data_IF_954157954177
#
_entry.id   IF_954157954177
#
_cell.length_a   1.000
_cell.length_b   1.000
_cell.length_c   1.000
_cell.angle_alpha   90.00
_cell.angle_beta   90.00
_cell.angle_gamma   90.00
#
_symmetry.space_group_name_H-M   'P 1'
#
loop_
_entity.id
_entity.type
_entity.pdbx_description
1 polymer ?
#
# COMPACT_ATOMS: atom_id res chain seq x y z
N UNK A 1 -0.28 -2.02 15.87
CA UNK A 1 -1.19 -1.95 15.96
C UNK A 1 -0.71 -2.95 14.41
N UNK A 2 -2.06 -4.00 13.84
CA UNK A 2 -1.55 -5.12 13.05
C UNK A 2 -2.60 -4.67 11.76
N UNK A 3 -2.25 -4.87 10.84
CA UNK A 3 -3.16 -4.59 9.45
C UNK A 3 -2.59 -5.29 8.16
N UNK A 4 -3.38 -5.60 7.46
CA UNK A 4 -3.42 -6.78 6.05
C UNK A 4 -2.42 -6.22 5.31
N UNK A 5 -1.25 -7.46 5.18
CA UNK A 5 -0.43 -7.24 3.89
C UNK A 5 -0.06 -8.08 3.37
N UNK A 6 0.37 -7.77 1.73
CA UNK A 6 1.05 -8.82 0.66
C UNK A 6 2.78 -8.50 0.83
N UNK A 7 3.48 -9.80 0.97
CA UNK A 7 4.57 -10.04 0.71
C UNK A 7 4.83 -9.93 -0.32
N UNK A 8 5.78 -8.30 -0.80
CA UNK A 8 6.43 -8.16 -2.26
C UNK A 8 7.59 -8.96 -2.24
N UNK A 9 8.96 -8.98 -0.88
CA UNK A 9 9.79 -9.39 -0.58
C UNK A 9 10.20 -9.88 0.58
N UNK A 10 11.59 -10.48 0.08
CA UNK A 10 12.44 -10.94 2.19
C UNK A 10 13.28 -11.15 1.67
N UNK A 11 13.90 -11.01 3.08
CA UNK A 11 15.73 -11.47 3.01
C UNK A 11 15.59 -12.03 4.19
N UNK A 12 16.75 -12.40 5.00
CA UNK A 12 16.76 -12.94 6.14
C UNK A 12 16.73 -12.63 7.64
N UNK A 13 16.61 -10.92 7.60
CA UNK A 13 16.02 -10.50 8.70
C UNK A 13 14.76 -9.55 8.32
N UNK A 14 14.67 -9.40 7.14
CA UNK A 14 13.49 -8.43 7.21
C UNK A 14 12.19 -9.02 6.03
N UNK A 15 11.10 -8.27 5.97
CA UNK A 15 10.43 -8.69 5.17
C UNK A 15 9.60 -7.19 4.29
N UNK A 16 9.79 -7.18 2.95
CA UNK A 16 8.86 -5.50 2.20
C UNK A 16 7.40 -6.17 2.65
N UNK A 17 6.48 -5.53 3.03
CA UNK A 17 5.14 -5.51 2.85
C UNK A 17 4.59 -4.51 2.09
N UNK A 18 3.30 -4.47 1.44
CA UNK A 18 2.64 -3.55 1.01
C UNK A 18 1.14 -3.42 2.03
N UNK A 19 0.65 -2.62 2.10
CA UNK A 19 -0.76 -2.63 3.06
C UNK A 19 -1.62 -2.60 2.16
N UNK A 20 -2.53 -3.58 2.15
CA UNK A 20 -3.73 -4.03 1.30
C UNK A 20 -4.65 -3.20 1.40
N UNK A 21 -4.78 -2.45 2.35
CA UNK A 21 -5.78 -1.09 2.47
C UNK A 21 -5.57 -0.04 2.64
N UNK A 22 -3.70 0.30 2.25
CA UNK A 22 -3.59 1.53 2.32
C UNK A 22 -2.89 1.80 0.94
N UNK A 23 -2.39 0.91 0.75
CA UNK A 23 -1.45 0.78 -0.69
C UNK A 23 -0.12 1.25 -0.61
N UNK A 24 0.61 2.01 0.61
CA UNK A 24 1.37 2.23 0.74
C UNK A 24 2.78 0.68 1.47
N UNK A 25 4.26 0.47 1.08
CA UNK A 25 4.89 -0.28 1.85
C UNK A 25 5.62 0.30 2.40
N UNK A 26 6.08 -0.93 3.84
CA UNK A 26 7.30 -1.00 4.66
C UNK A 26 8.31 -1.91 4.59
N UNK A 27 9.43 -2.14 4.95
CA UNK A 27 10.31 -3.02 5.60
C UNK A 27 9.96 -3.38 6.93
N UNK A 28 9.67 -4.35 7.17
CA UNK A 28 9.45 -4.53 8.48
C UNK A 28 10.43 -6.06 9.27
N UNK A 29 10.29 -6.11 10.22
CA UNK A 29 11.04 -7.63 11.08
C UNK A 29 9.97 -8.75 10.31
N UNK A 30 10.87 -8.82 10.65
CA UNK A 30 9.83 -11.07 10.54
C UNK A 30 9.42 -10.82 11.43
N UNK A 31 9.42 -11.02 12.98
CA UNK A 31 8.72 -11.02 14.37
C UNK A 31 7.58 -10.33 14.18
N UNK A 32 7.42 -9.28 13.32
CA UNK A 32 6.65 -8.53 13.20
C UNK A 32 5.67 -8.88 11.89
N UNK A 33 5.71 -10.18 11.32
CA UNK A 33 4.40 -10.95 10.68
C UNK A 33 3.91 -12.04 11.28
N UNK A 34 2.62 -12.02 10.45
CA UNK A 34 1.34 -13.34 11.05
C UNK A 34 0.76 -13.24 9.92
N UNK A 35 0.55 -15.20 10.28
CA UNK A 35 -0.45 -15.31 8.86
C UNK A 35 -1.84 -14.81 8.82
N UNK A 36 -2.13 -13.99 8.24
CA UNK A 36 -3.71 -13.61 7.94
C UNK A 36 -4.38 -14.71 7.99
N UNK A 37 -5.44 -14.56 9.04
CA UNK A 37 -6.51 -15.75 9.35
C UNK A 37 -7.40 -15.41 8.43
N UNK A 38 -7.93 -16.38 7.55
CA UNK A 38 -9.03 -16.64 6.48
C UNK A 38 -10.65 -15.79 6.86
N UNK A 39 -10.86 -15.42 8.31
CA UNK A 39 -12.06 -14.33 8.46
C UNK A 39 -11.46 -13.04 8.30
N UNK A 40 -10.21 -12.59 8.14
CA UNK A 40 -9.94 -11.16 7.57
C UNK A 40 -9.83 -11.51 6.21
N UNK A 41 -10.56 -12.11 5.16
CA UNK A 41 -9.91 -12.10 3.64
C UNK A 41 -11.12 -11.14 3.25
N UNK A 42 -12.41 -11.10 4.26
CA UNK A 42 -13.68 -10.28 3.32
C UNK A 42 -13.41 -8.72 4.43
N UNK A 43 -13.70 -7.33 3.66
CA UNK A 43 -13.80 -7.35 2.22
C UNK A 43 -12.22 -7.51 1.61
N UNK A 44 -12.21 -7.37 0.65
CA UNK A 44 -11.27 -7.87 -0.44
C UNK A 44 -10.47 -6.43 0.11
N UNK A 45 -9.00 -6.60 -0.65
CA UNK A 45 -7.74 -5.22 -0.33
C UNK A 45 -8.79 -3.61 -0.76
N UNK A 46 -8.65 -2.98 0.02
CA UNK A 46 -9.24 -1.33 -0.15
C UNK A 46 -9.03 -0.24 -1.03
N UNK A 47 -7.02 -0.47 -0.65
CA UNK A 47 -6.45 0.60 -1.83
C UNK A 47 -6.69 0.29 -2.91
N UNK A 48 -7.19 0.89 -3.94
CA UNK A 48 -7.22 1.01 -5.27
C UNK A 48 -6.18 1.45 -6.07
N UNK A 49 -5.01 0.96 -6.72
CA UNK A 49 -4.73 1.46 -7.76
C UNK A 49 -5.07 2.27 -8.49
N UNK A 50 -4.69 3.61 -9.01
CA UNK A 50 -5.15 4.18 -10.24
C UNK A 50 -4.00 5.30 -10.84
N UNK A 51 -4.16 5.77 -12.10
CA UNK A 51 -3.03 6.72 -12.70
C UNK A 51 -3.99 7.68 -13.45
N UNK A 52 -3.75 9.07 -13.56
CA UNK A 52 -4.29 10.04 -14.28
C UNK A 52 -3.84 10.03 -15.90
N UNK A 53 -4.89 9.86 -16.75
CA UNK A 53 -4.74 9.94 -18.20
C UNK A 53 -3.42 10.82 -18.42
N UNK A 54 -2.89 10.82 -19.66
CA UNK A 54 -1.99 11.78 -20.10
C UNK A 54 -1.78 13.12 -20.07
N UNK A 55 -3.39 13.64 -20.36
CA UNK A 55 -3.49 14.93 -20.20
C UNK A 55 -3.22 15.69 -18.68
N UNK A 56 -3.31 15.15 -17.65
CA UNK A 56 -3.06 15.81 -16.73
C UNK A 56 -1.80 15.17 -15.89
N UNK A 57 -1.02 14.96 -16.75
CA UNK A 57 0.87 15.31 -16.65
C UNK A 57 1.60 16.31 -16.45
N UNK A 58 0.88 16.95 -16.90
CA UNK A 58 1.78 18.81 -17.04
C UNK A 58 2.38 18.84 -15.81
N UNK A 59 3.66 19.25 -16.21
CA UNK A 59 4.40 19.86 -15.00
C UNK A 59 3.46 20.32 -13.45
N UNK A 60 2.55 21.03 -13.64
CA UNK A 60 1.89 21.67 -12.39
C UNK A 60 0.67 21.03 -11.66
N UNK A 61 0.78 19.17 -12.39
CA UNK A 61 -0.70 18.85 -12.07
C UNK A 61 -0.60 17.97 -10.89
N UNK A 62 0.73 17.99 -10.19
CA UNK A 62 0.82 17.46 -8.76
C UNK A 62 0.86 18.43 -7.75
N UNK A 63 1.31 20.01 -8.05
CA UNK A 63 0.59 21.04 -7.01
C UNK A 63 -0.96 21.08 -7.09
N UNK A 64 -1.36 21.23 -8.35
CA UNK A 64 -3.07 21.46 -8.16
C UNK A 64 -3.73 19.93 -7.54
N UNK A 65 -3.02 19.02 -7.81
CA UNK A 65 -3.98 17.55 -7.32
C UNK A 65 -3.45 18.04 -5.75
N UNK A 66 -2.21 18.63 -5.56
CA UNK A 66 -2.23 18.55 -3.59
C UNK A 66 -3.47 19.93 -3.00
N UNK A 67 -3.13 20.91 -3.95
CA UNK A 67 -4.03 21.77 -3.16
C UNK A 67 -5.56 21.33 -3.05
N UNK A 68 -6.20 20.57 -4.01
CA UNK A 68 -7.56 19.98 -4.45
C UNK A 68 -7.88 18.87 -3.27
N UNK A 69 -6.22 18.16 -2.31
CA UNK A 69 -6.96 17.23 -1.68
C UNK A 69 -6.03 17.89 0.01
N UNK A 70 -6.04 18.58 0.26
CA UNK A 70 -5.69 19.88 1.40
C UNK A 70 -7.67 19.82 2.17
#
# INVERSE_FOLDING_TARGET
NWYRATIISSTDEKVKVQFSDYGNSETVAKDAIKKLDPQFFEPCCLALVASLGLVALQEDAVAKLTEWTM
#
